data_IF_759995548292
#
_entry.id   IF_759995548292
#
_cell.length_a   1.000
_cell.length_b   1.000
_cell.length_c   1.000
_cell.angle_alpha   90.00
_cell.angle_beta   90.00
_cell.angle_gamma   90.00
#
_symmetry.space_group_name_H-M   'P 1'
#
loop_
_entity.id
_entity.type
_entity.pdbx_description
1 polymer ?
#
# COMPACT_ATOMS: atom_id res chain seq x y z
N UNK A 1 -38.84 38.41 -6.80
CA UNK A 1 -37.26 38.27 -7.49
C UNK A 1 -37.16 39.56 -7.06
N UNK A 2 -35.56 39.53 -6.64
CA UNK A 2 -35.12 40.61 -6.09
C UNK A 2 -34.04 41.11 -6.89
N UNK A 3 -33.78 40.95 -7.82
CA UNK A 3 -32.45 41.55 -8.51
C UNK A 3 -32.82 40.51 -10.29
N UNK A 4 -31.95 41.08 -11.19
CA UNK A 4 -32.04 40.61 -12.34
C UNK A 4 -30.29 41.25 -12.81
N UNK A 5 -29.94 39.98 -13.56
CA UNK A 5 -28.87 40.23 -14.35
C UNK A 5 -28.78 41.09 -15.15
N UNK A 6 -28.29 42.34 -15.50
CA UNK A 6 -27.95 43.58 -16.62
C UNK A 6 -28.60 42.80 -17.87
N UNK A 7 -27.13 41.96 -18.47
CA UNK A 7 -27.01 41.26 -19.60
C UNK A 7 -27.82 40.27 -19.77
N UNK A 8 -28.68 39.75 -20.86
CA UNK A 8 -29.07 38.54 -21.02
C UNK A 8 -27.99 37.57 -21.35
N UNK A 9 -28.16 36.71 -21.39
CA UNK A 9 -27.22 35.36 -21.24
C UNK A 9 -27.93 34.11 -22.44
N UNK A 10 -27.70 34.30 -23.55
CA UNK A 10 -28.07 33.48 -24.52
C UNK A 10 -29.83 33.84 -24.44
N UNK A 11 -29.96 35.12 -24.81
CA UNK A 11 -31.54 35.64 -24.57
C UNK A 11 -32.35 35.15 -23.31
N UNK A 12 -31.92 34.53 -22.40
CA UNK A 12 -32.27 34.18 -20.78
C UNK A 12 -32.38 35.41 -20.29
N UNK A 13 -33.36 35.62 -18.98
CA UNK A 13 -33.28 36.65 -17.91
C UNK A 13 -32.87 35.90 -16.77
N UNK A 14 -31.43 36.51 -16.02
CA UNK A 14 -31.51 35.50 -15.41
C UNK A 14 -31.51 36.55 -13.85
N UNK A 15 -32.40 36.24 -12.48
CA UNK A 15 -33.09 36.55 -11.37
C UNK A 15 -32.86 36.24 -10.63
N UNK A 16 -31.78 36.62 -9.58
CA UNK A 16 -31.63 36.17 -8.27
C UNK A 16 -32.29 36.83 -7.12
N UNK A 17 -32.89 35.73 -5.90
CA UNK A 17 -33.67 36.08 -5.08
C UNK A 17 -32.87 35.70 -3.45
N UNK A 18 -33.62 35.76 -2.48
CA UNK A 18 -33.08 35.31 -1.02
C UNK A 18 -34.53 34.61 -0.54
N UNK A 19 -34.57 33.16 -0.10
CA UNK A 19 -35.62 32.50 -0.25
C UNK A 19 -35.41 32.04 1.41
N UNK A 20 -35.80 32.01 2.85
CA UNK A 20 -35.45 31.22 3.94
C UNK A 20 -33.73 30.98 3.99
N UNK A 21 -33.10 32.26 3.74
CA UNK A 21 -31.66 32.09 3.68
C UNK A 21 -30.94 31.55 2.81
N UNK A 22 -31.42 30.61 1.77
CA UNK A 22 -30.93 30.04 0.62
C UNK A 22 -30.99 31.18 -0.83
N UNK A 23 -29.91 31.05 -1.44
CA UNK A 23 -30.31 31.97 -2.71
C UNK A 23 -30.81 30.77 -3.71
N UNK A 24 -31.92 31.73 -4.64
CA UNK A 24 -32.51 31.06 -5.59
C UNK A 24 -32.09 31.36 -6.73
N UNK A 25 -31.88 30.89 -7.77
CA UNK A 25 -31.53 31.73 -9.04
C UNK A 25 -32.25 31.27 -9.78
N UNK A 26 -33.16 31.61 -11.27
CA UNK A 26 -34.20 31.39 -11.86
C UNK A 26 -33.79 32.00 -12.99
N UNK A 27 -33.62 30.99 -14.32
CA UNK A 27 -33.54 31.43 -15.82
C UNK A 27 -34.59 31.41 -16.44
N UNK A 28 -35.39 32.58 -16.79
CA UNK A 28 -36.77 32.95 -18.01
C UNK A 28 -35.98 32.86 -19.10
N UNK A 29 -36.81 31.16 -19.75
CA UNK A 29 -36.56 30.96 -21.32
C UNK A 29 -37.81 30.58 -22.10
N UNK A 30 -37.83 30.53 -23.20
CA UNK A 30 -38.84 30.67 -23.99
C UNK A 30 -39.34 29.21 -23.70
N UNK A 31 -38.63 28.12 -23.32
CA UNK A 31 -39.43 27.25 -22.85
C UNK A 31 -39.95 26.95 -21.40
N UNK A 32 -39.93 27.92 -20.79
CA UNK A 32 -40.33 28.25 -19.52
C UNK A 32 -39.46 29.17 -18.20
N UNK A 33 -39.86 28.70 -17.08
CA UNK A 33 -39.11 29.26 -15.81
C UNK A 33 -38.16 28.14 -15.06
N UNK A 34 -36.94 28.31 -15.39
CA UNK A 34 -35.82 26.76 -15.22
C UNK A 34 -35.70 27.61 -13.71
N UNK A 35 -35.13 26.92 -12.72
CA UNK A 35 -34.64 27.41 -11.40
C UNK A 35 -33.67 25.89 -11.35
N UNK A 36 -32.24 27.02 -10.42
CA UNK A 36 -31.42 26.25 -10.06
C UNK A 36 -31.55 25.01 -8.95
N UNK A 37 -31.07 24.12 -9.30
CA UNK A 37 -30.84 22.66 -8.10
C UNK A 37 -29.45 22.66 -7.79
N UNK A 38 -29.17 23.15 -6.73
CA UNK A 38 -27.33 22.95 -5.56
C UNK A 38 -27.52 21.29 -5.52
N UNK A 39 -26.11 20.67 -6.07
CA UNK A 39 -25.22 19.58 -6.39
C UNK A 39 -25.93 18.50 -4.70
N UNK A 40 -25.67 19.83 -3.85
CA UNK A 40 -26.00 19.01 -2.29
C UNK A 40 -27.32 18.41 -2.39
N UNK A 41 -28.33 19.12 -3.07
CA UNK A 41 -29.21 18.05 -2.96
C UNK A 41 -29.83 16.30 -3.83
N UNK A 42 -28.43 16.11 -4.29
CA UNK A 42 -28.36 14.53 -4.73
C UNK A 42 -27.53 13.85 -3.93
N UNK A 43 -26.68 14.46 -2.91
CA UNK A 43 -25.60 14.13 -2.11
C UNK A 43 -26.34 14.32 -0.76
N UNK A 44 -26.09 13.06 0.37
CA UNK A 44 -26.05 12.90 1.47
C UNK A 44 -24.62 12.27 2.20
N UNK A 45 -24.56 12.67 3.23
CA UNK A 45 -23.38 12.27 3.94
C UNK A 45 -23.01 10.78 3.20
N UNK A 46 -23.61 9.97 3.16
CA UNK A 46 -23.63 8.15 3.32
C UNK A 46 -24.02 7.85 1.95
N UNK A 47 -25.08 8.79 1.33
CA UNK A 47 -25.51 8.44 0.13
C UNK A 47 -25.39 9.37 -1.08
N UNK A 48 -25.54 8.64 -2.32
CA UNK A 48 -25.72 9.45 -3.60
C UNK A 48 -26.60 8.98 -4.41
N UNK A 49 -27.66 9.75 -4.88
CA UNK A 49 -29.39 9.34 -5.25
C UNK A 49 -29.12 9.15 -7.18
N UNK A 50 -28.00 9.94 -7.45
CA UNK A 50 -27.50 9.61 -8.78
C UNK A 50 -25.93 9.09 -9.26
N UNK A 51 -25.48 8.79 -10.12
CA UNK A 51 -23.68 8.71 -10.45
C UNK A 51 -23.60 10.20 -10.65
N UNK A 52 -22.34 10.07 -10.06
CA UNK A 52 -21.23 11.11 -10.23
C UNK A 52 -21.17 12.26 -11.06
N UNK A 53 -21.07 11.25 -12.36
CA UNK A 53 -20.69 11.95 -13.71
C UNK A 53 -21.81 12.39 -14.04
N UNK A 54 -23.03 12.95 -13.49
CA UNK A 54 -24.12 13.59 -13.10
C UNK A 54 -24.34 14.39 -12.59
N UNK A 55 -23.64 14.62 -11.23
CA UNK A 55 -23.28 16.03 -10.04
C UNK A 55 -21.96 16.67 -10.33
N UNK A 56 -20.76 15.96 -10.72
CA UNK A 56 -19.41 16.66 -10.77
C UNK A 56 -19.65 17.34 -12.20
N UNK A 57 -19.83 18.88 -12.30
CA UNK A 57 -19.47 19.72 -13.69
C UNK A 57 -20.43 19.68 -14.17
N UNK A 58 -21.70 19.14 -13.70
CA UNK A 58 -23.11 20.00 -13.90
C UNK A 58 -23.61 20.73 -13.03
N UNK A 59 -24.82 21.61 -13.99
CA UNK A 59 -25.28 22.03 -13.93
C UNK A 59 -26.69 21.88 -13.39
N UNK A 60 -27.32 21.62 -12.81
CA UNK A 60 -29.08 21.44 -12.74
C UNK A 60 -30.08 22.50 -12.58
N UNK A 61 -31.29 22.15 -13.82
CA UNK A 61 -32.07 23.43 -14.20
C UNK A 61 -33.12 22.68 -13.99
N UNK A 62 -34.26 22.67 -12.67
CA UNK A 62 -35.49 22.48 -12.74
C UNK A 62 -36.49 23.22 -13.43
N UNK A 63 -37.05 22.68 -14.54
CA UNK A 63 -38.17 23.23 -15.22
C UNK A 63 -39.34 23.45 -15.01
N UNK A 64 -39.90 24.20 -13.55
CA UNK A 64 -41.18 24.84 -12.47
C UNK A 64 -42.13 23.71 -13.22
N UNK A 65 -42.37 24.31 -14.83
CA UNK A 65 -43.88 23.70 -15.40
C UNK A 65 -43.87 22.51 -15.61
N UNK A 66 -43.06 21.95 -16.22
CA UNK A 66 -42.62 20.69 -16.73
C UNK A 66 -42.48 19.60 -16.15
N UNK A 67 -41.66 20.08 -14.51
CA UNK A 67 -41.52 19.39 -13.89
C UNK A 67 -40.42 18.20 -13.77
N UNK A 68 -39.54 18.62 -14.87
CA UNK A 68 -38.13 18.17 -15.11
C UNK A 68 -36.62 18.77 -14.89
N UNK A 69 -36.01 17.92 -14.41
CA UNK A 69 -34.77 18.38 -14.12
C UNK A 69 -33.39 18.53 -15.28
N UNK A 70 -33.02 19.10 -15.76
CA UNK A 70 -32.21 18.92 -16.81
C UNK A 70 -30.63 18.85 -16.70
N UNK A 71 -30.01 17.81 -16.18
CA UNK A 71 -28.46 18.14 -15.71
C UNK A 71 -27.94 18.39 -16.93
N UNK A 72 -26.67 19.75 -17.05
CA UNK A 72 -26.35 20.64 -18.07
C UNK A 72 -24.82 20.52 -17.63
N UNK A 73 -23.83 19.70 -18.24
CA UNK A 73 -22.54 19.88 -18.22
C UNK A 73 -21.63 20.90 -18.60
N UNK A 74 -20.98 21.67 -17.84
CA UNK A 74 -19.78 22.94 -18.30
C UNK A 74 -19.10 22.44 -19.53
N UNK A 75 -18.40 23.27 -20.01
CA UNK A 75 -18.88 24.87 -19.89
C UNK A 75 -20.87 25.60 -20.21
N UNK A 76 -21.14 24.45 -21.19
CA UNK A 76 -22.36 24.98 -21.69
C UNK A 76 -23.66 24.78 -20.78
N UNK A 77 -23.51 25.62 -19.89
CA UNK A 77 -24.54 25.02 -18.74
C UNK A 77 -26.40 26.29 -19.21
N UNK A 78 -26.06 27.03 -20.10
CA UNK A 78 -27.33 27.88 -20.69
C UNK A 78 -28.06 27.21 -21.68
N UNK A 79 -27.60 25.97 -22.29
CA UNK A 79 -28.03 25.70 -23.59
C UNK A 79 -28.46 24.36 -23.36
N UNK A 80 -29.56 24.15 -23.78
CA UNK A 80 -30.15 22.85 -23.82
C UNK A 80 -30.15 21.64 -24.93
N UNK A 81 -29.61 20.56 -24.59
CA UNK A 81 -28.70 19.47 -25.83
C UNK A 81 -29.31 18.21 -25.73
N UNK A 82 -29.69 17.68 -26.59
CA UNK A 82 -30.64 16.31 -26.69
C UNK A 82 -29.38 15.13 -25.71
N UNK A 83 -28.20 15.40 -25.87
CA UNK A 83 -27.32 14.82 -24.81
C UNK A 83 -27.35 15.19 -23.49
N UNK A 84 -28.14 15.84 -23.06
CA UNK A 84 -28.33 16.00 -21.60
C UNK A 84 -29.54 14.80 -20.87
N UNK A 85 -28.76 14.35 -19.97
CA UNK A 85 -29.99 13.81 -19.13
C UNK A 85 -31.62 14.56 -18.39
N UNK A 86 -32.26 13.97 -18.46
CA UNK A 86 -33.46 14.58 -17.91
C UNK A 86 -34.30 13.83 -16.96
N UNK A 87 -34.22 14.29 -16.07
CA UNK A 87 -35.12 13.39 -14.96
C UNK A 87 -36.65 13.76 -14.69
N UNK A 88 -37.43 13.17 -14.56
CA UNK A 88 -38.89 13.55 -14.34
C UNK A 88 -39.34 13.50 -12.94
N UNK A 89 -39.34 14.36 -12.57
CA UNK A 89 -39.93 14.47 -10.77
C UNK A 89 -41.26 13.55 -10.66
N UNK A 90 -41.54 13.91 -12.06
CA UNK A 90 -43.31 12.62 -11.70
C UNK A 90 -43.11 11.37 -11.42
N UNK A 91 -42.48 10.85 -12.58
CA UNK A 91 -42.17 9.00 -13.07
C UNK A 91 -40.92 8.84 -12.44
N UNK A 92 -39.88 10.03 -11.63
CA UNK A 92 -38.72 9.46 -11.07
C UNK A 92 -37.89 8.93 -12.20
N UNK A 93 -37.67 9.04 -13.57
CA UNK A 93 -36.97 8.36 -14.31
C UNK A 93 -36.10 9.16 -14.87
N UNK A 94 -35.10 9.03 -15.17
CA UNK A 94 -33.98 9.64 -15.97
C UNK A 94 -33.58 9.26 -17.48
N UNK A 95 -33.51 10.17 -18.05
CA UNK A 95 -33.44 9.73 -19.52
C UNK A 95 -32.56 10.52 -20.09
N UNK A 96 -31.99 10.36 -21.14
CA UNK A 96 -31.00 10.72 -22.20
C UNK A 96 -31.41 9.90 -23.54
N UNK A 97 -31.89 10.81 -24.07
CA UNK A 97 -32.42 10.52 -25.67
C UNK A 97 -33.36 9.64 -25.26
N UNK A 98 -33.52 8.13 -25.61
CA UNK A 98 -34.35 7.18 -25.58
C UNK A 98 -33.36 6.17 -24.88
N UNK A 99 -32.38 6.28 -23.56
CA UNK A 99 -32.09 5.64 -22.54
C UNK A 99 -32.10 5.92 -21.38
N UNK A 100 -32.64 4.99 -20.90
CA UNK A 100 -32.89 5.15 -19.28
C UNK A 100 -31.84 4.59 -17.96
N UNK A 101 -31.31 5.24 -17.12
CA UNK A 101 -30.63 5.39 -16.33
C UNK A 101 -31.24 3.84 -15.85
N UNK A 102 -30.04 3.14 -15.14
CA UNK A 102 -30.49 2.62 -13.87
C UNK A 102 -30.09 3.08 -12.60
N UNK A 103 -31.23 2.61 -11.77
CA UNK A 103 -31.17 3.55 -10.25
C UNK A 103 -29.98 2.82 -9.45
N UNK A 104 -28.93 3.74 -8.57
CA UNK A 104 -28.20 3.11 -8.19
C UNK A 104 -28.30 2.26 -7.26
N UNK A 105 -29.62 2.11 -6.31
CA UNK A 105 -30.19 1.87 -5.36
C UNK A 105 -30.43 0.56 -5.71
N UNK A 106 -30.46 -0.03 -7.00
CA UNK A 106 -31.63 -1.08 -7.50
C UNK A 106 -30.23 -2.36 -7.31
N UNK A 107 -31.53 -3.42 -7.36
CA UNK A 107 -30.38 -5.34 -7.25
C UNK A 107 -29.61 -4.95 -8.35
N UNK A 108 -30.24 -4.96 -9.69
CA UNK A 108 -28.94 -4.43 -11.31
C UNK A 108 -27.73 -3.54 -11.27
N UNK A 109 -28.28 -2.93 -10.29
CA UNK A 109 -27.31 -1.65 -10.34
C UNK A 109 -26.25 -2.23 -9.27
N UNK A 110 -26.29 -3.12 -8.55
CA UNK A 110 -25.74 -3.70 -7.32
C UNK A 110 -25.10 -4.84 -8.14
N UNK A 111 -25.32 -5.57 -8.99
CA UNK A 111 -25.01 -6.91 -9.38
C UNK A 111 -23.94 -6.15 -10.41
N UNK A 112 -24.06 -5.42 -11.04
CA UNK A 112 -22.97 -4.80 -12.06
C UNK A 112 -22.04 -4.07 -11.39
N UNK A 113 -22.13 -3.63 -10.22
CA UNK A 113 -21.22 -2.73 -9.13
C UNK A 113 -20.78 -4.31 -8.76
N UNK A 114 -20.72 -4.85 -8.33
CA UNK A 114 -20.03 -6.36 -7.90
C UNK A 114 -19.30 -6.79 -9.14
N UNK A 115 -19.21 -6.45 -10.10
CA UNK A 115 -18.05 -7.15 -11.25
C UNK A 115 -17.23 -5.86 -11.28
N UNK A 116 -17.09 -4.78 -11.23
CA UNK A 116 -16.16 -3.54 -10.66
C UNK A 116 -16.19 -3.59 -9.82
N UNK A 117 -15.78 -4.49 -8.42
CA UNK A 117 -16.03 -4.45 -7.66
C UNK A 117 -14.33 -4.45 -7.07
N UNK A 118 -14.35 -2.73 -6.12
CA UNK A 118 -12.74 -2.68 -6.19
C UNK A 118 -11.52 -2.26 -7.14
N UNK A 119 -11.95 -2.39 -8.29
CA UNK A 119 -11.50 -1.41 -9.58
C UNK A 119 -12.00 0.18 -9.69
N UNK A 120 -13.58 0.40 -9.26
CA UNK A 120 -13.90 1.53 -9.71
C UNK A 120 -14.73 1.54 -8.33
N UNK A 121 -15.39 2.86 -7.81
CA UNK A 121 -15.96 3.03 -6.53
C UNK A 121 -17.34 2.94 -7.58
N UNK A 122 -18.81 2.48 -7.16
CA UNK A 122 -19.94 2.50 -7.53
C UNK A 122 -20.52 3.61 -7.75
N UNK A 123 -20.70 5.08 -6.95
CA UNK A 123 -20.88 6.11 -7.37
C UNK A 123 -19.76 6.84 -8.68
N UNK A 124 -18.92 6.57 -9.18
CA UNK A 124 -18.14 7.02 -10.33
C UNK A 124 -18.51 6.05 -11.68
N UNK A 125 -18.94 5.20 -11.90
CA UNK A 125 -19.75 4.90 -12.89
C UNK A 125 -21.33 4.79 -13.09
N UNK A 126 -21.40 5.16 -14.49
CA UNK A 126 -22.75 5.43 -14.92
C UNK A 126 -23.65 4.17 -15.50
N UNK A 127 -24.58 3.27 -14.90
CA UNK A 127 -25.13 2.57 -15.61
C UNK A 127 -26.51 2.71 -16.28
N UNK A 128 -26.89 2.19 -17.96
CA UNK A 128 -27.87 2.90 -18.30
C UNK A 128 -28.48 1.64 -19.25
N UNK A 129 -29.80 1.73 -19.33
CA UNK A 129 -30.27 1.03 -20.42
C UNK A 129 -30.76 1.60 -21.68
N UNK A 130 -29.97 1.28 -22.95
CA UNK A 130 -30.42 2.39 -24.14
C UNK A 130 -31.19 1.46 -24.57
N UNK A 131 -32.36 2.50 -25.69
CA UNK A 131 -33.75 2.00 -26.30
C UNK A 131 -33.57 0.54 -27.31
N UNK A 132 -32.12 0.49 -27.38
CA UNK A 132 -31.82 -0.62 -28.22
C UNK A 132 -30.58 -1.58 -28.15
N UNK A 133 -30.25 -2.71 -27.76
CA UNK A 133 -29.02 -3.30 -27.10
C UNK A 133 -29.21 -3.45 -25.58
N UNK A 134 -28.51 -3.98 -24.95
CA UNK A 134 -28.41 -4.65 -23.97
C UNK A 134 -27.85 -3.63 -23.12
N UNK A 135 -27.90 -4.03 -21.73
CA UNK A 135 -27.30 -2.95 -20.21
C UNK A 135 -25.78 -2.35 -20.68
N UNK A 136 -25.76 -0.94 -20.50
CA UNK A 136 -24.16 -0.32 -20.77
C UNK A 136 -23.52 0.39 -19.50
N UNK A 137 -22.81 0.31 -19.32
CA UNK A 137 -22.03 1.04 -17.86
C UNK A 137 -21.21 2.11 -18.57
N UNK A 138 -20.84 3.36 -18.31
CA UNK A 138 -19.95 4.20 -18.85
C UNK A 138 -19.14 4.96 -17.52
N UNK A 139 -17.57 4.42 -17.91
CA UNK A 139 -16.78 4.77 -16.67
C UNK A 139 -16.26 6.18 -17.25
N UNK A 140 -16.83 7.24 -17.52
CA UNK A 140 -15.98 8.53 -18.44
C UNK A 140 -14.81 8.89 -18.10
N UNK A 141 -14.19 9.00 -16.59
CA UNK A 141 -13.15 9.69 -16.38
C UNK A 141 -12.29 8.55 -16.52
N UNK A 142 -12.38 7.63 -16.91
CA UNK A 142 -11.38 6.51 -17.54
C UNK A 142 -11.48 6.49 -19.12
N UNK A 143 -12.79 7.28 -19.90
CA UNK A 143 -12.74 6.84 -21.25
C UNK A 143 -13.19 5.68 -21.49
N UNK A 144 -13.38 4.91 -20.47
CA UNK A 144 -13.96 3.54 -20.87
C UNK A 144 -15.89 3.36 -20.89
N UNK A 145 -16.00 2.66 -21.81
CA UNK A 145 -17.11 2.43 -22.35
C UNK A 145 -17.81 0.83 -22.37
N UNK A 146 -18.62 0.00 -21.10
CA UNK A 146 -19.03 -1.15 -21.55
C UNK A 146 -20.68 -1.59 -22.18
N UNK A 147 -20.50 -2.44 -22.45
CA UNK A 147 -22.21 -3.28 -22.84
C UNK A 147 -21.88 -4.61 -22.79
N UNK A 148 -23.29 -4.60 -22.59
CA UNK A 148 -23.59 -6.59 -22.70
C UNK A 148 -23.71 -6.95 -24.13
N UNK A 149 -22.84 -8.29 -24.31
CA UNK A 149 -22.87 -8.69 -25.26
C UNK A 149 -23.61 -9.70 -25.96
N UNK A 150 -23.94 -10.51 -26.72
CA UNK A 150 -24.61 -11.77 -27.17
C UNK A 150 -24.76 -13.03 -26.30
N UNK A 151 -23.00 -13.00 -25.25
CA UNK A 151 -23.00 -14.03 -24.34
C UNK A 151 -22.88 -14.10 -23.43
N UNK A 152 -23.65 -12.78 -22.72
CA UNK A 152 -24.35 -12.38 -21.55
C UNK A 152 -22.93 -11.97 -21.18
N UNK A 153 -21.68 -11.23 -21.26
CA UNK A 153 -20.55 -10.65 -21.07
C UNK A 153 -20.66 -9.01 -21.27
N UNK A 154 -19.82 -8.32 -20.34
CA UNK A 154 -19.78 -7.24 -20.17
C UNK A 154 -18.49 -6.81 -21.68
N UNK A 155 -18.62 -6.19 -22.68
CA UNK A 155 -17.85 -5.72 -23.98
C UNK A 155 -17.00 -4.07 -23.77
N UNK A 156 -16.10 -4.44 -23.50
CA UNK A 156 -15.42 -2.97 -23.31
C UNK A 156 -15.34 -2.55 -25.21
N UNK A 157 -15.57 -1.14 -25.17
CA UNK A 157 -15.53 -1.10 -26.68
C UNK A 157 -14.45 -0.38 -27.09
N UNK A 158 -13.85 0.38 -25.90
CA UNK A 158 -12.26 1.21 -26.18
C UNK A 158 -11.05 0.18 -26.67
N UNK A 159 -11.70 -0.97 -25.69
CA UNK A 159 -10.29 -1.74 -25.30
C UNK A 159 -10.37 -2.93 -26.71
N UNK A 160 -11.68 -2.89 -27.24
CA UNK A 160 -12.34 -4.47 -28.56
C UNK A 160 -11.85 -5.68 -27.61
N UNK A 161 -12.44 -5.90 -26.35
CA UNK A 161 -12.28 -6.92 -25.44
C UNK A 161 -13.85 -7.18 -24.50
N UNK A 162 -13.97 -8.56 -24.04
CA UNK A 162 -14.72 -8.42 -23.39
C UNK A 162 -13.94 -8.88 -21.45
N UNK A 163 -15.02 -9.15 -20.94
CA UNK A 163 -14.58 -9.50 -19.59
C UNK A 163 -14.03 -10.89 -19.72
N UNK A 164 -13.34 -11.58 -19.20
CA UNK A 164 -12.97 -12.78 -19.19
C UNK A 164 -13.89 -13.12 -17.85
N UNK A 165 -14.48 -14.61 -18.41
CA UNK A 165 -15.26 -15.16 -17.11
C UNK A 165 -14.05 -15.84 -15.86
N UNK A 166 -13.27 -16.15 -16.34
CA UNK A 166 -12.03 -16.53 -15.50
C UNK A 166 -10.91 -15.17 -14.94
N UNK A 167 -11.30 -14.54 -13.89
CA UNK A 167 -10.46 -13.34 -13.24
C UNK A 167 -8.97 -13.73 -12.92
N UNK A 168 -8.90 -14.68 -12.94
CA UNK A 168 -7.22 -15.10 -12.67
C UNK A 168 -6.26 -15.34 -13.92
N UNK A 169 -5.37 -14.06 -13.05
CA UNK A 169 -4.32 -13.71 -14.82
C UNK A 169 -2.95 -14.90 -14.26
N UNK A 170 -2.96 -15.64 -13.21
CA UNK A 170 -1.78 -16.72 -12.72
C UNK A 170 -0.87 -15.69 -12.36
N UNK A 171 -0.80 -14.59 -12.06
CA UNK A 171 -0.17 -13.08 -11.32
C UNK A 171 -0.80 -12.32 -10.49
N UNK A 172 -0.50 -11.54 -9.73
CA UNK A 172 -1.21 -10.02 -8.76
C UNK A 172 -2.29 -10.94 -7.64
N UNK A 173 -1.72 -12.14 -7.35
CA UNK A 173 -2.54 -12.30 -6.39
C UNK A 173 -2.44 -11.43 -5.17
N UNK A 174 -4.06 -11.08 -4.55
CA UNK A 174 -4.13 -10.00 -3.48
C UNK A 174 -4.29 -8.40 -4.40
N UNK A 175 -4.13 -8.24 -5.16
CA UNK A 175 -4.27 -7.26 -6.01
C UNK A 175 -5.97 -7.22 -6.62
N UNK A 176 -6.65 -6.76 -5.82
CA UNK A 176 -8.15 -6.31 -6.18
C UNK A 176 -8.78 -5.27 -6.73
N UNK A 177 -8.15 -4.21 -7.13
CA UNK A 177 -8.34 -3.58 -8.31
C UNK A 177 -7.98 -3.34 -9.58
N UNK A 178 -8.37 -4.45 -10.09
CA UNK A 178 -8.02 -5.29 -11.21
C UNK A 178 -9.03 -5.91 -12.43
N UNK A 179 -8.97 -5.84 -13.09
CA UNK A 179 -10.12 -6.77 -14.29
C UNK A 179 -9.19 -7.31 -15.28
N UNK A 180 -9.81 -8.33 -15.39
CA UNK A 180 -9.10 -9.46 -16.72
C UNK A 180 -10.24 -9.54 -17.63
N UNK A 181 -9.55 -8.69 -18.77
CA UNK A 181 -10.37 -8.99 -20.29
C UNK A 181 -9.94 -9.78 -21.20
N UNK A 182 -10.43 -10.68 -22.27
CA UNK A 182 -9.65 -11.34 -23.10
C UNK A 182 -10.19 -10.64 -24.62
N UNK A 183 -9.35 -10.88 -25.71
CA UNK A 183 -9.72 -10.79 -26.49
C UNK A 183 -11.09 -10.90 -27.11
N UNK A 184 -11.84 -10.17 -28.31
CA UNK A 184 -12.93 -10.83 -29.10
C UNK A 184 -13.19 -11.76 -29.54
N UNK A 185 -11.93 -11.57 -30.76
CA UNK A 185 -11.82 -12.63 -31.73
C UNK A 185 -10.69 -13.89 -31.21
N UNK A 186 -9.71 -13.49 -30.42
CA UNK A 186 -8.76 -14.63 -29.60
C UNK A 186 -9.20 -14.72 -28.22
N UNK A 187 -10.01 -15.96 -27.62
CA UNK A 187 -10.11 -15.55 -25.84
C UNK A 187 -8.91 -16.14 -25.28
N UNK A 188 -7.87 -16.52 -26.16
CA UNK A 188 -6.74 -17.07 -25.56
C UNK A 188 -6.12 -15.67 -25.05
N UNK A 189 -6.43 -14.64 -26.00
CA UNK A 189 -5.35 -12.97 -25.39
C UNK A 189 -5.97 -12.44 -24.64
N UNK A 190 -5.20 -12.48 -23.11
CA UNK A 190 -6.14 -12.01 -22.23
C UNK A 190 -4.79 -10.81 -21.86
N UNK A 191 -5.60 -9.49 -20.99
CA UNK A 191 -5.15 -9.14 -20.68
C UNK A 191 -5.78 -8.32 -19.50
N UNK A 192 -5.34 -7.35 -18.51
CA UNK A 192 -5.28 -7.03 -17.70
C UNK A 192 -5.64 -5.23 -17.23
N UNK A 193 -6.30 -4.72 -17.47
CA UNK A 193 -7.08 -3.55 -16.78
C UNK A 193 -6.56 -3.23 -15.26
N UNK A 194 -5.87 -2.41 -14.81
CA UNK A 194 -5.50 -2.23 -13.24
C UNK A 194 -5.73 0.19 -12.87
N UNK A 195 -6.30 -0.13 -11.85
CA UNK A 195 -6.52 1.28 -11.50
C UNK A 195 -4.91 1.68 -11.05
N UNK A 196 -4.47 2.95 -11.38
CA UNK A 196 -3.00 3.10 -11.26
C UNK A 196 -2.75 4.20 -10.07
N UNK A 197 -3.60 4.39 -9.34
CA UNK A 197 -3.32 5.01 -7.79
C UNK A 197 -2.83 4.34 -7.13
N UNK A 198 -2.48 5.48 -5.73
CA UNK A 198 -1.87 5.20 -4.73
C UNK A 198 -2.32 3.72 -3.96
N UNK A 199 -1.67 2.57 -3.58
CA UNK A 199 -1.97 1.69 -3.29
C UNK A 199 -2.26 1.40 -1.62
N UNK A 200 -3.23 1.05 -1.17
CA UNK A 200 -3.89 1.10 0.33
C UNK A 200 -3.50 -0.62 0.51
N UNK A 201 -3.27 -1.34 1.40
CA UNK A 201 -3.06 -2.53 1.63
C UNK A 201 -3.27 -3.02 3.19
N UNK A 202 -3.71 -4.11 3.09
CA UNK A 202 -4.28 -4.46 4.88
C UNK A 202 -3.68 -6.36 4.75
N UNK A 203 -3.38 -6.86 5.45
CA UNK A 203 -2.57 -8.04 5.95
C UNK A 203 -4.28 -8.81 6.47
N UNK A 204 -4.13 -10.12 5.46
CA UNK A 204 -5.39 -10.87 6.00
C UNK A 204 -4.41 -12.44 6.25
N UNK A 205 -4.74 -12.48 7.63
CA UNK A 205 -3.43 -13.56 7.80
C UNK A 205 -2.30 -13.71 7.27
N UNK A 206 -2.17 -14.59 6.55
CA UNK A 206 -0.93 -15.03 5.56
C UNK A 206 -1.00 -14.22 4.17
N UNK A 207 -2.08 -13.41 3.98
CA UNK A 207 -1.72 -12.97 2.83
C UNK A 207 -2.39 -11.54 2.97
N UNK A 208 -1.61 -10.90 1.77
CA UNK A 208 -1.92 -9.28 1.82
C UNK A 208 -2.97 -9.15 0.49
N UNK A 209 -4.24 -7.98 0.84
CA UNK A 209 -4.60 -7.04 0.40
C UNK A 209 -4.55 -6.27 -0.31
N UNK A 210 -4.08 -5.75 -1.57
CA UNK A 210 -4.10 -4.31 -2.20
C UNK A 210 -4.81 -4.28 -2.92
N UNK A 211 -5.40 -2.88 -3.07
CA UNK A 211 -6.17 -2.03 -3.57
C UNK A 211 -5.77 -0.99 -3.93
N UNK A 212 -5.95 -0.34 -4.99
CA UNK A 212 -5.37 0.96 -5.88
C UNK A 212 -6.83 2.04 -5.88
N UNK A 213 -5.78 3.26 -4.98
CA UNK A 213 -6.94 4.02 -4.38
C UNK A 213 -7.57 4.83 -5.41
N UNK A 214 -8.85 5.71 -5.46
CA UNK A 214 -9.03 6.24 -6.91
C UNK A 214 -8.76 6.58 -7.52
N UNK A 215 -8.73 6.56 -9.27
CA UNK A 215 -7.95 7.81 -9.83
C UNK A 215 -8.41 7.73 -10.96
N UNK A 216 -7.91 8.80 -12.34
CA UNK A 216 -8.38 8.66 -13.41
C UNK A 216 -7.54 8.48 -14.20
N UNK A 217 -6.68 7.23 -14.20
CA UNK A 217 -5.32 6.69 -14.74
C UNK A 217 -5.86 5.01 -14.68
N UNK A 218 -5.69 4.53 -16.10
CA UNK A 218 -5.40 2.87 -15.78
C UNK A 218 -4.47 2.49 -16.41
N UNK A 219 -4.08 1.43 -16.01
CA UNK A 219 -2.78 0.37 -16.99
C UNK A 219 -3.50 -0.64 -17.24
N UNK A 220 -3.00 -0.76 -18.95
CA UNK A 220 -3.67 -2.39 -19.68
C UNK A 220 -2.16 -3.03 -19.78
N UNK A 221 -2.33 -3.99 -19.31
CA UNK A 221 -1.44 -5.09 -19.21
C UNK A 221 -1.80 -6.56 -19.45
N UNK A 222 -0.95 -6.79 -21.19
CA UNK A 222 -1.23 -7.85 -21.68
C UNK A 222 -0.50 -9.40 -20.90
N UNK A 223 -1.36 -10.40 -21.22
CA UNK A 223 -0.73 -11.68 -20.55
C UNK A 223 -0.11 -12.20 -21.91
N UNK A 224 0.98 -12.67 -21.50
CA UNK A 224 2.52 -13.33 -22.17
C UNK A 224 2.41 -14.63 -21.67
N UNK A 225 1.58 -15.58 -21.71
CA UNK A 225 1.71 -16.83 -21.78
C UNK A 225 3.23 -18.23 -22.00
N UNK A 226 3.27 -17.30 -23.49
CA UNK A 226 4.57 -18.25 -23.20
C UNK A 226 5.82 -17.82 -23.12
N UNK A 227 6.14 -16.49 -22.84
CA UNK A 227 7.25 -15.49 -22.06
C UNK A 227 7.12 -15.41 -20.80
N UNK A 228 5.66 -16.05 -19.98
CA UNK A 228 5.42 -15.74 -18.46
C UNK A 228 5.51 -14.64 -18.07
N UNK A 229 4.94 -14.00 -18.83
CA UNK A 229 5.01 -12.26 -18.44
C UNK A 229 4.11 -11.17 -18.62
N UNK A 230 3.61 -10.09 -17.99
CA UNK A 230 3.13 -9.17 -18.43
C UNK A 230 3.72 -7.77 -18.95
N UNK A 231 3.10 -7.79 -20.42
CA UNK A 231 3.55 -6.75 -21.45
C UNK A 231 2.66 -5.37 -21.08
N UNK A 232 3.27 -4.38 -20.82
CA UNK A 232 2.45 -3.08 -21.31
C UNK A 232 3.44 -2.15 -22.25
N UNK A 233 3.20 -1.21 -22.77
CA UNK A 233 3.74 0.26 -23.50
C UNK A 233 5.00 0.14 -22.77
N UNK A 234 6.22 1.10 -23.01
CA UNK A 234 7.57 0.97 -22.57
C UNK A 234 7.10 2.79 -21.94
N UNK A 235 5.62 2.45 -21.04
CA UNK A 235 6.06 3.90 -20.65
C UNK A 235 6.60 3.64 -19.30
N UNK A 236 7.07 4.75 -18.45
CA UNK A 236 7.93 4.56 -17.08
C UNK A 236 6.66 4.41 -15.99
N UNK A 237 5.52 5.06 -16.18
CA UNK A 237 4.57 5.17 -15.69
C UNK A 237 3.93 3.76 -14.93
N UNK A 238 3.55 2.82 -16.64
CA UNK A 238 3.32 1.88 -16.59
C UNK A 238 4.35 0.45 -16.16
N UNK A 239 5.13 1.15 -16.36
CA UNK A 239 6.74 0.31 -15.85
C UNK A 239 6.76 -0.04 -14.44
N UNK A 240 7.21 1.30 -13.61
CA UNK A 240 7.20 1.10 -12.08
C UNK A 240 5.78 1.04 -11.23
N UNK A 241 4.62 0.56 -11.94
CA UNK A 241 3.46 0.30 -11.19
C UNK A 241 3.27 -1.08 -11.28
N UNK A 242 3.60 -1.53 -12.89
CA UNK A 242 3.57 -3.34 -12.69
C UNK A 242 4.74 -3.81 -11.70
N UNK A 243 5.83 -3.01 -11.55
CA UNK A 243 6.69 -3.41 -10.56
C UNK A 243 6.30 -3.58 -8.97
N UNK A 244 5.70 -2.19 -8.66
CA UNK A 244 4.63 -1.84 -7.66
C UNK A 244 3.93 -2.87 -7.45
N UNK A 245 2.77 -3.47 -8.38
CA UNK A 245 1.63 -4.28 -8.02
C UNK A 245 2.67 -5.83 -8.05
N UNK A 246 3.30 -6.14 -8.58
CA UNK A 246 4.53 -7.48 -8.24
C UNK A 246 4.61 -7.27 -6.40
N UNK A 247 5.50 -6.11 -6.37
CA UNK A 247 5.93 -6.34 -5.07
C UNK A 247 5.36 -6.18 -4.15
N UNK A 248 4.26 -5.61 -4.17
CA UNK A 248 2.68 -5.51 -2.94
C UNK A 248 2.35 -6.91 -2.60
N UNK A 249 1.99 -7.73 -3.93
CA UNK A 249 1.45 -8.96 -4.04
C UNK A 249 2.84 -9.86 -4.10
N UNK A 250 3.77 -10.12 -3.35
CA UNK A 250 5.04 -10.86 -3.51
C UNK A 250 4.11 -11.84 -2.49
N UNK A 251 4.28 -13.63 -2.49
CA UNK A 251 4.21 -14.34 -1.89
C UNK A 251 5.52 -15.46 -1.83
N UNK A 252 5.21 -16.13 -0.38
CA UNK A 252 6.44 -17.35 -0.77
C UNK A 252 6.66 -18.16 -1.89
N UNK A 253 5.40 -18.31 -2.69
CA UNK A 253 5.35 -19.32 -3.48
C UNK A 253 5.21 -18.19 -5.16
N UNK A 254 5.87 -18.72 -5.98
CA UNK A 254 6.21 -18.12 -7.09
C UNK A 254 4.79 -18.37 -8.05
N UNK A 255 4.20 -17.29 -8.58
CA UNK A 255 3.28 -17.03 -9.41
C UNK A 255 3.36 -17.83 -10.66
N UNK A 256 2.19 -18.58 -11.19
CA UNK A 256 2.00 -19.49 -12.24
C UNK A 256 2.67 -18.56 -13.60
N UNK A 257 2.16 -17.38 -13.84
CA UNK A 257 2.63 -16.71 -14.87
C UNK A 257 3.99 -16.72 -15.26
N UNK A 258 4.59 -15.97 -14.15
CA UNK A 258 6.10 -15.60 -14.42
C UNK A 258 6.96 -17.08 -13.72
N UNK A 259 6.28 -17.39 -13.46
CA UNK A 259 7.07 -18.19 -12.13
C UNK A 259 8.32 -17.92 -11.18
N UNK A 260 8.15 -16.73 -10.63
CA UNK A 260 9.14 -15.95 -9.60
C UNK A 260 7.76 -15.21 -9.26
N UNK A 261 8.01 -15.06 -7.53
CA UNK A 261 8.08 -14.16 -6.53
C UNK A 261 7.50 -13.09 -7.10
N UNK A 262 6.47 -12.46 -6.80
CA UNK A 262 6.30 -11.10 -6.83
C UNK A 262 7.50 -10.18 -6.33
N UNK A 263 8.57 -10.28 -5.50
CA UNK A 263 9.91 -9.25 -5.09
C UNK A 263 10.27 -9.93 -6.54
N UNK A 264 10.70 -10.69 -6.85
CA UNK A 264 11.87 -11.33 -7.78
C UNK A 264 11.02 -10.38 -9.17
N UNK A 265 10.19 -10.70 -9.55
CA UNK A 265 9.98 -10.08 -10.98
C UNK A 265 9.79 -8.17 -10.58
N UNK A 266 9.81 -8.24 -9.61
CA UNK A 266 9.22 -6.21 -9.31
C UNK A 266 11.22 -5.86 -9.14
N UNK A 267 11.41 -7.12 -9.16
CA UNK A 267 13.13 -6.87 -9.41
C UNK A 267 13.90 -6.81 -10.30
N UNK A 268 13.53 -7.39 -11.42
CA UNK A 268 13.65 -7.94 -12.89
C UNK A 268 12.80 -6.95 -13.63
N UNK A 269 12.27 -5.97 -13.03
CA UNK A 269 11.24 -5.11 -13.64
C UNK A 269 11.94 -3.71 -14.00
N UNK A 270 12.07 -3.89 -12.37
CA UNK A 270 12.65 -2.48 -11.99
C UNK A 270 14.71 -2.10 -12.81
N UNK A 271 15.12 -3.54 -12.46
CA UNK A 271 16.63 -3.92 -13.38
C UNK A 271 16.48 -4.02 -14.58
N UNK A 272 15.51 -3.96 -15.60
CA UNK A 272 15.01 -4.28 -17.29
C UNK A 272 15.44 -2.90 -17.58
N UNK A 273 16.26 -2.87 -18.59
CA UNK A 273 16.77 -1.09 -19.48
C UNK A 273 15.72 -0.32 -19.10
N UNK A 274 13.90 -1.36 -19.83
CA UNK A 274 13.26 -0.14 -20.08
C UNK A 274 12.28 0.40 -19.02
N UNK A 275 13.17 0.07 -17.60
CA UNK A 275 12.59 0.64 -16.11
C UNK A 275 13.85 2.03 -16.36
N UNK A 276 15.09 1.77 -16.64
CA UNK A 276 16.14 2.51 -16.24
C UNK A 276 15.10 4.10 -16.67
N UNK A 277 15.95 5.27 -15.87
CA UNK A 277 15.25 6.92 -16.14
C UNK A 277 16.12 7.15 -17.43
N UNK A 278 15.58 7.69 -18.51
CA UNK A 278 16.92 7.91 -19.46
C UNK A 278 16.53 9.64 -19.57
N UNK A 279 15.41 10.10 -18.73
CA UNK A 279 14.94 11.40 -18.50
C UNK A 279 15.04 11.66 -17.36
N UNK A 280 15.11 13.36 -16.05
CA UNK A 280 14.72 13.02 -15.25
C UNK A 280 13.15 12.78 -14.87
N UNK A 281 13.11 11.86 -13.96
CA UNK A 281 11.79 11.42 -13.58
C UNK A 281 11.17 12.47 -12.51
N UNK A 282 9.55 12.95 -12.58
CA UNK A 282 8.58 13.55 -12.25
C UNK A 282 8.42 12.98 -11.25
N UNK A 283 7.80 14.09 -10.06
CA UNK A 283 7.23 13.75 -9.04
C UNK A 283 6.01 12.42 -8.80
N UNK A 284 5.58 12.15 -9.51
CA UNK A 284 4.70 10.96 -9.82
C UNK A 284 5.07 9.67 -9.56
N UNK A 285 6.55 9.51 -10.49
CA UNK A 285 7.32 8.84 -10.84
C UNK A 285 7.77 8.19 -9.55
N UNK A 286 8.31 9.45 -9.21
CA UNK A 286 9.34 8.80 -8.03
C UNK A 286 8.39 8.57 -6.70
N UNK A 287 7.26 9.11 -6.49
CA UNK A 287 6.10 8.37 -5.84
C UNK A 287 5.96 7.24 -5.62
N UNK A 288 5.76 6.42 -7.01
CA UNK A 288 5.80 4.80 -7.37
C UNK A 288 7.12 3.84 -6.78
N UNK A 289 7.86 4.86 -7.15
CA UNK A 289 9.35 4.36 -6.75
C UNK A 289 9.70 4.42 -5.40
N UNK A 290 9.78 5.46 -4.43
CA UNK A 290 9.38 5.80 -2.85
C UNK A 290 8.12 4.90 -2.18
N UNK A 291 7.42 4.68 -2.54
CA UNK A 291 6.26 3.82 -2.06
C UNK A 291 7.46 2.29 -1.99
N UNK A 292 7.57 1.48 -3.35
CA UNK A 292 8.49 0.49 -3.02
C UNK A 292 9.64 0.64 -2.36
N UNK A 293 10.25 1.80 -2.24
CA UNK A 293 11.74 2.17 -1.39
C UNK A 293 11.01 1.47 0.03
N UNK A 294 9.86 1.91 0.30
CA UNK A 294 9.59 2.02 1.98
C UNK A 294 9.04 0.38 2.34
N UNK A 295 8.88 -0.46 1.54
CA UNK A 295 9.24 -2.08 1.44
C UNK A 295 10.40 -2.70 2.09
N UNK A 296 11.33 -1.34 2.28
CA UNK A 296 12.61 -1.93 3.26
C UNK A 296 12.24 -1.93 4.34
N UNK A 297 12.08 -3.13 5.78
CA UNK A 297 12.54 -2.55 6.84
C UNK A 297 13.62 -1.78 7.40
N UNK A 298 12.92 -0.80 8.52
CA UNK A 298 13.70 0.06 9.16
C UNK A 298 14.44 -0.75 9.62
N UNK A 299 15.97 -0.73 9.98
CA UNK A 299 17.04 -1.06 10.85
C UNK A 299 18.03 0.00 11.58
N UNK A 300 17.48 -0.28 12.87
CA UNK A 300 18.72 0.67 13.55
C UNK A 300 20.10 0.30 14.72
N UNK A 301 21.04 0.67 15.36
CA UNK A 301 21.36 0.05 16.24
C UNK A 301 20.73 0.71 17.48
N UNK A 302 20.62 -0.03 18.54
CA UNK A 302 20.06 0.80 19.86
C UNK A 302 21.45 0.48 20.85
N UNK A 303 21.49 1.46 21.40
CA UNK A 303 21.55 2.68 21.32
C UNK A 303 22.37 3.55 20.16
N UNK A 304 21.63 4.34 19.35
CA UNK A 304 22.16 4.97 18.16
C UNK A 304 23.62 4.90 17.81
N UNK A 305 24.42 5.22 19.05
CA UNK A 305 25.33 5.78 19.32
C UNK A 305 26.43 4.19 19.51
N UNK A 306 25.79 3.21 19.87
CA UNK A 306 26.40 1.98 20.03
C UNK A 306 25.58 0.71 19.51
N UNK A 307 27.58 0.23 18.47
CA UNK A 307 26.26 -0.95 17.65
C UNK A 307 26.55 -2.39 18.19
N UNK A 308 25.52 -2.29 19.15
CA UNK A 308 25.16 -3.61 20.46
C UNK A 308 24.20 -4.18 19.93
N UNK A 309 23.02 -3.57 20.10
CA UNK A 309 21.60 -4.18 19.30
C UNK A 309 20.82 -3.86 18.42
N UNK A 310 20.73 -4.45 17.42
CA UNK A 310 19.64 -4.18 16.29
C UNK A 310 18.33 -3.90 16.32
N UNK A 311 17.36 -3.08 16.27
CA UNK A 311 16.38 -2.63 16.09
C UNK A 311 15.34 -2.64 14.74
N UNK A 312 14.65 -3.59 14.47
CA UNK A 312 14.25 -3.61 12.93
C UNK A 312 12.36 -3.28 13.44
N UNK A 313 12.12 -2.41 12.87
CA UNK A 313 10.59 -1.53 12.45
C UNK A 313 9.97 -2.25 11.08
N UNK A 314 9.12 -3.31 11.33
CA UNK A 314 8.31 -3.95 10.39
C UNK A 314 6.61 -2.86 10.57
N UNK A 315 6.22 -2.88 9.11
CA UNK A 315 5.12 -2.81 8.55
C UNK A 315 4.24 -3.86 9.34
N UNK A 316 3.35 -3.81 9.87
CA UNK A 316 2.38 -4.87 10.68
C UNK A 316 1.38 -5.50 9.20
N UNK A 317 1.19 -3.91 8.12
CA UNK A 317 -0.04 -4.77 7.73
C UNK A 317 0.47 -5.02 6.05
N UNK A 318 2.10 -5.78 6.34
CA UNK A 318 2.50 -6.34 5.20
C UNK A 318 2.85 -7.45 5.66
N UNK A 319 3.56 -8.61 5.33
CA UNK A 319 3.93 -9.66 5.64
C UNK A 319 5.88 -9.89 5.01
N UNK A 320 6.25 -10.31 6.42
CA UNK A 320 7.90 -10.37 6.22
C UNK A 320 8.43 -10.39 4.62
N UNK A 321 7.64 -11.53 3.98
CA UNK A 321 7.99 -11.53 2.36
C UNK A 321 8.26 -10.17 1.86
N UNK A 322 7.17 -9.80 1.59
CA UNK A 322 7.22 -8.42 0.94
C UNK A 322 7.61 -7.55 1.41
N UNK A 323 8.11 -7.77 2.45
CA UNK A 323 9.15 -6.47 3.07
C UNK A 323 10.80 -6.78 3.08
N UNK A 324 11.50 -6.43 1.73
CA UNK A 324 12.35 -6.76 1.10
C UNK A 324 13.62 -6.24 1.55
N UNK A 325 14.95 -6.06 1.82
CA UNK A 325 15.71 -5.51 2.39
C UNK A 325 16.47 -4.67 1.02
N UNK A 326 16.74 -5.56 -0.12
CA UNK A 326 17.36 -5.17 -1.80
C UNK A 326 15.83 -3.93 -2.01
N UNK A 327 14.81 -3.73 -1.75
CA UNK A 327 14.04 -2.48 -2.31
C UNK A 327 14.22 -1.40 -2.44
N UNK A 328 14.67 -1.10 -1.07
CA UNK A 328 15.91 0.30 -1.03
C UNK A 328 16.67 0.95 -1.67
N UNK A 329 18.05 -0.25 -1.61
CA UNK A 329 19.33 0.22 -2.26
C UNK A 329 18.74 0.18 -4.15
N UNK A 330 17.65 -0.59 -4.79
CA UNK A 330 17.35 -0.81 -5.75
C UNK A 330 17.37 0.42 -6.58
N UNK A 331 16.21 0.91 -5.53
CA UNK A 331 14.97 2.27 -6.18
C UNK A 331 16.35 3.58 -6.05
N UNK A 332 16.77 3.47 -4.77
CA UNK A 332 18.22 4.71 -4.89
C UNK A 332 19.23 4.22 -5.91
N UNK A 333 19.28 3.29 -6.86
CA UNK A 333 20.09 3.33 -7.98
C UNK A 333 19.39 4.04 -9.02
N UNK A 334 17.88 3.34 -8.91
CA UNK A 334 17.29 4.52 -10.25
C UNK A 334 17.24 6.19 -9.49
N UNK A 335 16.82 6.15 -8.95
CA UNK A 335 16.78 7.65 -8.28
C UNK A 335 18.43 8.68 -8.56
N UNK A 336 18.89 7.66 -7.98
CA UNK A 336 20.48 8.46 -8.46
C UNK A 336 20.47 8.51 -9.76
N UNK A 337 20.29 7.63 -10.99
CA UNK A 337 20.42 7.71 -12.29
C UNK A 337 19.78 9.44 -12.77
N UNK A 338 18.79 9.19 -11.99
CA UNK A 338 17.34 10.34 -11.93
C UNK A 338 18.48 11.92 -12.21
N UNK A 339 18.22 11.61 -10.89
CA UNK A 339 19.35 12.93 -10.59
C UNK A 339 20.49 13.59 -11.18
N UNK A 340 21.33 12.39 -11.35
CA UNK A 340 22.18 12.72 -12.37
C UNK A 340 22.13 13.23 -13.75
N UNK A 341 21.02 12.73 -14.34
CA UNK A 341 20.32 13.22 -15.55
C UNK A 341 19.81 14.55 -15.30
N UNK A 342 19.26 14.84 -14.17
CA UNK A 342 19.06 16.38 -14.04
C UNK A 342 20.05 17.38 -14.44
N UNK A 343 20.88 17.28 -14.08
CA UNK A 343 22.48 18.26 -14.66
C UNK A 343 22.64 18.42 -16.00
N UNK A 344 21.96 17.53 -16.74
CA UNK A 344 21.84 18.00 -18.67
C UNK A 344 20.49 18.84 -19.23
N UNK A 345 19.67 19.05 -17.80
CA UNK A 345 17.97 20.05 -18.19
C UNK A 345 18.18 21.03 -17.50
N UNK A 346 19.12 21.38 -16.62
CA UNK A 346 18.84 22.59 -15.99
C UNK A 346 20.26 23.05 -15.65
N UNK A 347 20.76 24.10 -16.07
CA UNK A 347 21.75 25.31 -15.31
C UNK A 347 20.86 25.83 -13.92
N UNK A 348 21.93 24.98 -13.30
CA UNK A 348 21.92 25.39 -11.36
C UNK A 348 20.54 24.96 -10.62
N UNK A 349 20.67 23.76 -10.46
CA UNK A 349 20.63 23.39 -8.80
C UNK A 349 21.63 22.54 -8.08
N UNK A 350 22.15 22.89 -7.20
CA UNK A 350 22.88 22.03 -6.57
C UNK A 350 22.38 20.93 -5.97
N UNK A 351 23.33 19.50 -5.82
CA UNK A 351 23.62 18.83 -5.32
C UNK A 351 23.24 18.57 -3.66
N UNK A 352 22.04 17.92 -3.32
CA UNK A 352 22.14 17.62 -1.91
C UNK A 352 22.45 15.97 -2.14
N UNK A 353 23.82 15.60 -1.83
CA UNK A 353 24.45 14.88 -1.34
C UNK A 353 24.42 14.16 -0.13
N UNK A 354 23.15 13.96 -0.18
CA UNK A 354 22.60 13.30 1.24
C UNK A 354 24.01 11.80 1.07
N UNK A 355 25.07 12.14 1.70
CA UNK A 355 25.97 11.35 2.35
C UNK A 355 25.54 10.33 3.06
N UNK A 356 24.78 8.94 2.89
CA UNK A 356 24.35 7.72 3.50
C UNK A 356 24.86 7.05 3.76
N UNK A 357 26.25 7.10 3.57
CA UNK A 357 27.75 6.10 3.50
C UNK A 357 27.37 4.77 5.30
N UNK A 358 26.61 5.93 5.68
CA UNK A 358 26.59 4.84 7.29
C UNK A 358 25.24 3.67 7.40
N UNK A 359 24.82 3.64 5.97
CA UNK A 359 23.60 2.49 5.83
C UNK A 359 24.45 1.32 4.84
N UNK A 360 24.95 0.18 6.36
CA UNK A 360 23.98 -1.02 6.65
C UNK A 360 24.74 -1.86 6.46
N UNK A 361 25.69 -1.96 7.61
CA UNK A 361 26.55 -3.57 7.89
C UNK A 361 24.86 -4.42 8.49
N UNK A 362 24.08 -3.76 9.34
CA UNK A 362 22.87 -4.35 9.47
C UNK A 362 22.64 -5.18 8.54
N UNK A 363 22.02 -4.17 7.09
CA UNK A 363 21.31 -5.00 5.79
C UNK A 363 22.29 -6.02 5.27
N UNK A 364 23.44 -5.30 4.98
CA UNK A 364 24.67 -6.47 4.16
C UNK A 364 24.33 -7.96 4.82
N UNK A 365 24.40 -7.44 6.08
CA UNK A 365 24.14 -8.85 7.60
C UNK A 365 22.88 -9.98 6.84
N UNK A 366 22.28 -8.91 6.75
CA UNK A 366 20.85 -9.31 6.52
C UNK A 366 19.96 -10.08 5.47
N UNK A 367 21.02 -9.54 4.43
CA UNK A 367 20.53 -9.72 2.72
C UNK A 367 21.31 -10.80 2.53
N UNK A 368 22.66 -11.02 3.08
CA UNK A 368 23.62 -12.33 3.08
C UNK A 368 22.54 -13.65 3.83
N UNK A 369 22.10 -13.20 4.72
CA UNK A 369 21.12 -14.26 5.39
C UNK A 369 20.19 -14.50 5.09
N UNK A 370 19.24 -14.04 4.16
CA UNK A 370 18.29 -13.90 3.41
C UNK A 370 18.62 -15.13 2.10
N UNK A 371 19.57 -14.33 1.74
CA UNK A 371 19.69 -15.26 0.17
C UNK A 371 20.27 -16.77 0.63
N UNK A 372 20.55 -17.00 1.69
CA UNK A 372 20.76 -18.51 2.27
C UNK A 372 19.36 -19.41 2.00
N UNK A 373 18.21 -18.55 2.36
CA UNK A 373 16.57 -19.20 2.01
C UNK A 373 16.27 -18.71 0.83
N UNK A 374 16.39 -17.98 0.27
CA UNK A 374 16.11 -17.30 -1.16
C UNK A 374 16.44 -18.20 -2.03
N UNK A 375 15.77 -18.10 -3.24
CA UNK A 375 16.27 -19.25 -4.46
C UNK A 375 17.29 -18.01 -5.16
N UNK A 376 18.48 -18.46 -6.10
CA UNK A 376 19.55 -18.85 -6.12
C UNK A 376 19.51 -17.68 -7.51
N UNK A 377 18.71 -16.27 -7.49
CA UNK A 377 18.83 -15.63 -8.62
C UNK A 377 19.55 -14.53 -8.45
N UNK A 378 19.99 -14.75 -9.60
CA UNK A 378 21.35 -13.43 -10.51
C UNK A 378 20.49 -11.73 -10.75
N UNK A 379 18.89 -11.85 -10.43
CA UNK A 379 18.18 -10.81 -10.33
C UNK A 379 18.80 -10.05 -8.76
N UNK A 380 19.28 -10.74 -8.03
CA UNK A 380 19.79 -9.82 -6.86
C UNK A 380 21.14 -9.25 -6.89
N UNK A 381 21.84 -9.50 -7.84
CA UNK A 381 23.15 -8.91 -8.13
C UNK A 381 24.56 -9.00 -6.98
N UNK A 382 23.92 -9.59 -6.07
CA UNK A 382 24.94 -9.73 -4.93
C UNK A 382 25.67 -11.30 -5.20
N UNK A 383 26.70 -11.14 -5.40
CA UNK A 383 27.60 -11.91 -5.12
C UNK A 383 27.56 -12.89 -3.69
N UNK A 384 27.26 -14.30 -3.98
CA UNK A 384 27.22 -15.25 -2.48
C UNK A 384 28.99 -14.98 -1.71
N UNK A 385 29.28 -14.05 -2.24
CA UNK A 385 30.81 -13.68 -1.21
C UNK A 385 30.74 -13.77 0.16
N UNK A 386 29.73 -14.11 1.38
CA UNK A 386 29.86 -14.25 2.31
C UNK A 386 30.19 -15.54 2.77
N UNK A 387 31.60 -15.48 3.29
CA UNK A 387 32.47 -16.37 4.05
C UNK A 387 31.52 -16.78 5.48
N UNK A 388 30.67 -18.03 5.76
CA UNK A 388 30.07 -17.96 6.57
C UNK A 388 31.47 -18.33 7.59
N UNK A 389 31.26 -17.89 8.59
CA UNK A 389 32.01 -17.89 9.84
C UNK A 389 31.94 -19.11 11.01
N UNK A 390 32.42 -19.98 11.34
CA UNK A 390 31.86 -21.09 12.11
C UNK A 390 31.89 -20.47 13.63
N UNK A 391 30.87 -20.39 14.31
CA UNK A 391 30.41 -19.78 15.70
C UNK A 391 30.87 -20.87 15.95
N UNK A 392 32.27 -19.99 17.21
CA UNK A 392 32.87 -20.87 18.20
C UNK A 392 32.27 -20.35 19.52
N UNK A 393 31.33 -21.32 19.84
CA UNK A 393 30.87 -21.63 21.04
C UNK A 393 30.96 -21.62 22.52
N UNK A 394 30.65 -20.79 23.84
CA UNK A 394 31.58 -20.39 24.39
C UNK A 394 31.50 -21.50 25.70
N UNK A 395 30.68 -22.29 25.60
CA UNK A 395 30.28 -23.48 26.44
C UNK A 395 31.21 -24.41 26.37
N UNK A 396 31.99 -24.59 24.73
CA UNK A 396 33.11 -25.67 24.74
C UNK A 396 34.88 -25.51 25.13
N UNK A 397 34.74 -24.23 25.69
CA UNK A 397 35.80 -24.18 26.41
C UNK A 397 35.88 -24.36 27.81
N UNK A 398 35.47 -25.63 28.00
CA UNK A 398 35.62 -26.56 29.10
C UNK A 398 37.15 -26.33 29.90
N UNK A 399 38.15 -25.77 29.96
CA UNK A 399 39.86 -25.70 30.18
C UNK A 399 39.89 -24.25 30.70
N UNK A 400 38.70 -23.26 30.81
CA UNK A 400 38.83 -21.89 31.38
C UNK A 400 38.65 -21.92 32.77
N UNK A 401 39.25 -21.35 33.48
CA UNK A 401 39.26 -21.14 34.88
C UNK A 401 37.92 -21.33 35.28
N UNK A 402 37.26 -19.87 34.81
CA UNK A 402 35.83 -19.92 35.24
C UNK A 402 35.21 -21.15 35.00
N UNK A 403 35.32 -21.50 33.82
CA UNK A 403 34.20 -23.19 33.94
C UNK A 403 34.58 -23.71 34.80
N UNK A 404 35.79 -24.42 34.97
CA UNK A 404 36.35 -25.23 35.97
C UNK A 404 35.75 -24.86 37.63
N UNK A 405 35.88 -23.52 37.86
CA UNK A 405 35.24 -22.71 38.71
C UNK A 405 33.79 -23.23 39.50
N UNK A 406 33.13 -22.69 38.16
CA UNK A 406 31.51 -23.06 38.02
C UNK A 406 31.24 -24.67 38.73
N UNK A 407 31.80 -25.40 37.41
CA UNK A 407 31.75 -26.60 37.65
C UNK A 407 31.88 -27.90 39.29
N UNK A 408 32.78 -26.43 39.58
CA UNK A 408 33.47 -27.35 41.40
C UNK A 408 32.53 -26.76 42.02
N UNK A 409 31.67 -25.27 41.97
CA UNK A 409 31.25 -24.73 42.75
C UNK A 409 29.59 -25.42 42.58
N UNK A 410 29.30 -26.30 40.87
CA UNK A 410 28.07 -26.70 41.11
C UNK A 410 28.20 -28.63 41.86
N UNK A 411 28.88 -29.05 41.69
CA UNK A 411 29.58 -30.43 42.18
C UNK A 411 29.50 -30.11 43.60
N UNK A 412 29.55 -29.26 44.18
CA UNK A 412 29.91 -29.01 45.76
C UNK A 412 28.17 -28.71 46.31
N UNK A 413 27.79 -27.83 45.58
CA UNK A 413 26.24 -27.56 45.62
C UNK A 413 25.17 -29.00 45.45
N UNK A 414 25.62 -29.66 44.58
CA UNK A 414 24.99 -31.26 44.14
C UNK A 414 25.28 -32.54 45.32
N UNK A 415 26.21 -32.37 46.12
CA UNK A 415 26.80 -33.38 46.97
C UNK A 415 26.63 -32.64 48.68
N UNK A 416 25.33 -33.04 48.83
CA UNK A 416 25.12 -33.32 50.23
C UNK A 416 25.38 -34.18 51.16
N UNK A 417 26.25 -34.08 52.03
CA UNK A 417 26.28 -32.66 53.15
C UNK A 417 27.46 -31.85 52.22
N UNK A 418 27.04 -30.28 52.27
CA UNK A 418 27.78 -29.63 51.88
C UNK A 418 29.34 -29.51 52.59
N UNK A 419 30.75 -30.09 52.00
CA UNK A 419 31.44 -30.21 52.86
C UNK A 419 32.90 -29.38 51.89
N UNK A 420 33.17 -28.18 52.25
CA UNK A 420 34.16 -27.29 51.51
C UNK A 420 35.60 -27.49 52.07
N UNK A 421 36.50 -28.31 51.24
CA UNK A 421 37.62 -28.51 51.99
C UNK A 421 38.83 -26.99 51.96
N UNK A 422 38.13 -26.07 53.57
CA UNK A 422 39.09 -25.10 53.17
C UNK A 422 40.20 -25.40 54.14
N UNK A 423 41.64 -24.83 53.90
CA UNK A 423 42.51 -25.36 54.50
C UNK A 423 42.28 -23.96 56.15
N UNK A 424 42.12 -24.46 57.18
CA UNK A 424 42.21 -23.65 58.03
C UNK A 424 42.71 -21.97 58.03
N UNK A 425 44.21 -22.78 57.80
CA UNK A 425 45.23 -21.37 57.86
C UNK A 425 45.01 -19.85 57.19
N UNK A 426 44.19 -20.24 55.82
CA UNK A 426 43.83 -19.37 54.78
C UNK A 426 42.35 -18.61 55.42
N UNK A 427 41.06 -19.18 56.38
CA UNK A 427 40.19 -18.95 56.58
C UNK A 427 40.32 -17.77 58.29
N UNK A 428 40.89 -18.05 58.95
CA UNK A 428 41.50 -16.89 59.95
C UNK A 428 42.23 -15.81 59.09
N UNK A 429 43.92 -15.55 58.29
CA UNK A 429 43.77 -15.23 57.73
C UNK A 429 42.62 -14.11 56.90
N UNK A 430 42.20 -14.60 55.94
CA UNK A 430 40.58 -13.77 55.58
C UNK A 430 39.87 -13.58 56.57
N UNK A 431 39.35 -13.83 57.42
CA UNK A 431 38.63 -13.07 58.56
C UNK A 431 39.46 -11.70 58.66
N UNK A 432 40.81 -12.19 59.30
CA UNK A 432 41.41 -11.08 59.77
C UNK A 432 42.07 -9.65 58.89
N UNK A 433 41.90 -10.17 57.76
CA UNK A 433 41.66 -9.15 56.84
C UNK A 433 40.10 -7.97 56.64
N UNK A 434 39.13 -8.79 56.83
CA UNK A 434 37.90 -8.55 56.87
C UNK A 434 37.80 -7.05 58.22
N UNK A 435 37.97 -5.88 57.55
CA UNK A 435 37.45 -4.43 58.79
C UNK A 435 35.94 -4.34 58.99
N UNK A 436 35.38 -5.18 58.39
CA UNK A 436 33.93 -4.94 59.10
C UNK A 436 33.08 -6.38 58.50
N UNK A 437 32.48 -7.52 59.56
CA UNK A 437 31.62 -8.40 59.50
C UNK A 437 30.26 -7.84 59.09
N UNK A 438 29.69 -7.53 58.51
CA UNK A 438 28.54 -6.78 58.60
C UNK A 438 27.31 -7.97 58.61
N UNK A 439 25.89 -7.47 58.83
CA UNK A 439 24.14 -7.80 58.81
C UNK A 439 24.73 -8.95 59.68
N UNK A 440 24.64 -8.98 60.83
CA UNK A 440 23.44 -9.90 61.92
C UNK A 440 22.28 -9.00 62.09
N UNK A 441 21.17 -9.89 62.30
CA UNK A 441 19.92 -9.42 62.99
C UNK A 441 19.18 -8.50 61.81
N UNK A 442 18.81 -8.76 60.49
CA UNK A 442 18.04 -8.27 59.48
C UNK A 442 17.09 -8.98 59.32
N UNK A 443 15.75 -9.27 58.90
CA UNK A 443 14.35 -9.45 58.46
C UNK A 443 14.39 -10.94 57.84
N UNK A 444 14.18 -11.71 57.61
CA UNK A 444 14.44 -12.32 56.42
C UNK A 444 13.49 -12.41 55.27
N UNK A 445 13.32 -11.51 55.36
CA UNK A 445 12.12 -10.89 54.13
C UNK A 445 12.77 -10.01 52.97
N UNK A 446 14.14 -9.81 53.65
CA UNK A 446 14.58 -9.14 52.45
C UNK A 446 15.83 -8.94 51.58
N UNK A 447 15.75 -9.93 51.17
CA UNK A 447 16.49 -10.62 49.82
C UNK A 447 15.94 -10.60 48.41
N UNK A 448 15.54 -9.19 48.42
CA UNK A 448 15.60 -9.15 46.90
C UNK A 448 16.81 -8.11 46.37
N UNK A 449 17.89 -8.66 46.61
CA UNK A 449 19.11 -8.80 45.95
C UNK A 449 19.05 -8.81 44.34
N UNK A 450 19.51 -7.75 43.66
CA UNK A 450 20.13 -7.74 42.24
C UNK A 450 21.19 -8.96 42.34
N UNK A 451 20.90 -9.44 41.12
CA UNK A 451 21.86 -10.84 40.71
C UNK A 451 23.46 -9.87 40.61
N UNK A 452 23.41 -8.92 39.75
CA UNK A 452 24.26 -7.66 40.16
C UNK A 452 24.93 -7.81 41.75
N UNK A 453 24.10 -7.28 42.39
CA UNK A 453 24.63 -7.10 43.98
C UNK A 453 25.08 -8.29 44.69
N UNK A 454 24.35 -9.22 44.08
CA UNK A 454 25.45 -10.27 44.92
C UNK A 454 26.59 -10.77 44.56
N UNK A 455 26.91 -10.44 42.94
CA UNK A 455 28.72 -10.95 42.60
C UNK A 455 29.38 -9.40 42.29
N UNK A 456 28.89 -8.21 42.79
CA UNK A 456 30.14 -7.37 42.97
C UNK A 456 29.94 -6.56 44.56
N UNK A 457 29.06 -7.18 45.37
CA UNK A 457 29.24 -6.81 46.62
C UNK A 457 30.36 -7.79 47.47
N UNK A 458 30.73 -6.97 48.52
CA UNK A 458 31.85 -7.16 49.20
C UNK A 458 31.39 -8.48 50.05
N UNK A 459 32.03 -9.85 50.03
CA UNK A 459 31.48 -10.73 50.69
C UNK A 459 31.51 -10.85 52.33
N UNK A 460 32.20 -9.95 52.68
CA UNK A 460 32.47 -9.74 54.40
C UNK A 460 31.48 -8.88 54.82
N UNK A 461 30.74 -7.84 54.12
CA UNK A 461 29.51 -7.32 54.34
C UNK A 461 28.69 -7.82 54.45
N UNK A 462 28.15 -9.19 53.85
CA UNK A 462 27.04 -10.02 53.97
C UNK A 462 27.29 -11.35 54.55
N UNK A 463 28.53 -11.71 55.38
CA UNK A 463 28.68 -13.00 55.80
C UNK A 463 27.39 -13.39 56.92
N UNK A 464 27.19 -12.47 57.64
CA UNK A 464 26.02 -12.87 58.83
C UNK A 464 24.66 -13.16 58.40
N UNK A 465 24.22 -12.67 57.09
CA UNK A 465 23.21 -12.82 56.45
C UNK A 465 22.87 -14.60 56.59
N UNK A 466 23.94 -15.62 56.18
CA UNK A 466 22.87 -16.88 56.35
C UNK A 466 23.19 -17.51 57.80
N UNK A 467 23.40 -17.02 58.53
CA UNK A 467 23.51 -17.60 60.09
C UNK A 467 22.35 -17.19 61.31
N UNK A 468 21.29 -16.59 60.63
CA UNK A 468 20.56 -16.06 60.87
C UNK A 468 18.73 -17.26 60.65
N UNK A 469 19.16 -18.20 59.73
CA UNK A 469 18.34 -19.10 59.37
C UNK A 469 18.80 -20.50 59.44
N UNK A 470 19.27 -20.64 60.33
CA UNK A 470 19.60 -22.07 61.22
C UNK A 470 19.23 -22.52 62.44
#
# INVERSE_FOLDING_TARGET
>A
MSHMLVNRILGQEIHFGLRKEGVVIRALTKDGLLQYVPCRVFTNEDSVDIPLSLIQDCVHWANINSRHIEFRRKPAIWKTRPGNWVMDLTTRHVRRRNSLLVDPHSDLFRCVAGIFGHFEETKRFTSFQPHRGLLSVEIRHLELSFFGNSNGLLQCRELQAEMDPNQDAGTWYGLESKVVLRDIHDTERRSIIAALGALKYQRRGMHVTVRATTTNEYGRFWIDNLLGRLLCPPEPRLLHSKAQFHAFTSFVLPDPLTGRTGTEEAFHTLRSGYCQPWVPLNDDLKTILKAIKRLSPQREYYPEDKRKLQQVKWDKSLTMLIQHENCEPLVEEILRKSNRLQAFTQLDQAEEESDHDILSHLRKRVSAHRLIYERDSSIYGINRTVEDTVYQPRDRNANLVQSRNVYQVVKLLLKRPFSIPFPKMHFTAMLGDWKLIGRFGNDPNCLSHSMIDLIESNIAEKWGSPMDVW
#
